data_IF_715551654677
#
_entry.id   IF_715551654677
#
_cell.length_a   1.000
_cell.length_b   1.000
_cell.length_c   1.000
_cell.angle_alpha   90.00
_cell.angle_beta   90.00
_cell.angle_gamma   90.00
#
_symmetry.space_group_name_H-M   'P 1'
#
loop_
_entity.id
_entity.type
_entity.pdbx_description
1 polymer ?
#
# COMPACT_ATOMS: atom_id res chain seq x y z
N UNK A 1 -18.97 -8.83 -12.58
CA UNK A 1 -17.97 -8.91 -11.42
C UNK A 1 -16.56 -8.23 -12.08
N UNK A 2 -15.96 -7.28 -11.29
CA UNK A 2 -14.59 -6.57 -11.55
C UNK A 2 -13.98 -7.84 -11.33
N UNK A 3 -12.65 -7.93 -12.34
CA UNK A 3 -11.75 -8.97 -12.04
C UNK A 3 -10.95 -7.71 -11.35
N UNK A 4 -10.42 -8.18 -10.28
CA UNK A 4 -9.28 -7.55 -9.00
C UNK A 4 -8.05 -7.40 -10.41
N UNK A 5 -7.78 -5.83 -10.70
CA UNK A 5 -6.30 -5.58 -11.68
C UNK A 5 -4.83 -5.33 -10.67
N UNK A 6 -5.48 -4.64 -9.55
CA UNK A 6 -4.61 -3.97 -9.11
C UNK A 6 -4.68 -3.67 -7.45
N UNK A 7 -3.66 -4.49 -6.72
CA UNK A 7 -3.70 -4.69 -4.85
C UNK A 7 -2.65 -3.31 -4.49
N UNK A 8 -3.55 -2.64 -3.91
CA UNK A 8 -2.80 -1.54 -3.28
C UNK A 8 -1.75 -1.46 -1.39
N UNK A 9 -0.85 -1.84 -1.25
CA UNK A 9 -0.31 -2.11 0.50
C UNK A 9 0.35 -1.19 0.72
N UNK A 10 -0.36 -0.97 2.18
CA UNK A 10 -0.11 0.24 3.34
C UNK A 10 0.13 -0.64 4.35
N UNK A 11 1.15 0.05 5.25
CA UNK A 11 1.31 -0.04 6.66
C UNK A 11 0.94 1.64 7.79
N UNK A 12 -0.31 0.94 8.45
CA UNK A 12 -0.52 2.12 9.66
C UNK A 12 -0.05 1.46 10.51
N UNK A 13 -0.05 2.56 11.56
CA UNK A 13 0.15 2.11 13.42
C UNK A 13 1.60 1.87 13.72
N UNK A 14 1.75 1.48 14.43
CA UNK A 14 3.01 1.06 15.55
C UNK A 14 4.27 0.30 14.58
N UNK A 15 5.50 -0.13 14.06
CA UNK A 15 6.43 -0.75 13.62
C UNK A 15 6.13 -1.75 14.33
N UNK A 16 6.14 -3.31 13.57
CA UNK A 16 5.81 -4.23 14.24
C UNK A 16 6.87 -5.15 13.49
N UNK A 17 7.72 -6.12 14.28
CA UNK A 17 8.46 -7.19 13.20
C UNK A 17 7.91 -8.09 12.73
N UNK A 18 7.70 -8.34 11.44
CA UNK A 18 7.37 -9.26 10.34
C UNK A 18 6.55 -8.34 8.85
N UNK A 19 6.40 -6.90 9.39
CA UNK A 19 5.61 -6.35 8.41
C UNK A 19 6.18 -6.19 7.16
N UNK A 20 7.43 -6.24 6.93
CA UNK A 20 8.34 -6.22 5.41
C UNK A 20 8.14 -7.39 5.20
N UNK A 21 7.81 -8.71 6.21
CA UNK A 21 7.82 -10.52 5.38
C UNK A 21 6.48 -10.23 5.02
N UNK A 22 4.88 -10.00 5.69
CA UNK A 22 3.92 -9.60 4.85
C UNK A 22 3.57 -8.81 3.48
N UNK A 23 4.43 -7.14 3.51
CA UNK A 23 4.56 -6.78 2.23
C UNK A 23 5.09 -7.55 1.12
N UNK A 24 6.55 -8.06 1.27
CA UNK A 24 6.82 -9.02 0.69
C UNK A 24 6.40 -10.55 0.11
N UNK A 25 5.92 -10.87 0.90
CA UNK A 25 4.94 -12.09 0.66
C UNK A 25 3.47 -11.85 -0.11
N UNK A 26 3.15 -10.78 -0.35
CA UNK A 26 1.11 -10.11 -1.03
C UNK A 26 2.21 -9.59 -2.10
N UNK A 27 3.51 -8.69 -2.08
CA UNK A 27 3.86 -8.41 -3.66
C UNK A 27 4.36 -9.45 -4.23
N UNK A 28 4.88 -10.48 -3.76
CA UNK A 28 5.31 -11.61 -4.95
C UNK A 28 4.23 -12.47 -5.48
N UNK A 29 3.43 -12.93 -4.38
CA UNK A 29 2.11 -13.40 -4.71
C UNK A 29 1.33 -12.92 -5.85
N UNK A 30 1.15 -11.92 -5.56
CA UNK A 30 0.18 -10.85 -6.30
C UNK A 30 0.79 -10.53 -7.54
N UNK A 31 2.14 -10.64 -7.64
CA UNK A 31 2.77 -10.54 -9.23
C UNK A 31 2.79 -11.34 -10.02
N UNK A 32 3.17 -12.56 -9.24
CA UNK A 32 2.65 -14.47 -9.66
C UNK A 32 2.02 -14.55 -10.45
N UNK A 33 0.48 -13.94 -9.74
CA UNK A 33 -0.70 -14.47 -10.26
C UNK A 33 -1.24 -12.51 -11.61
N UNK A 34 -0.10 -12.62 -12.07
CA UNK A 34 -0.37 -11.45 -12.75
C UNK A 34 -0.98 -10.14 -12.51
N UNK A 35 -0.99 -9.58 -11.15
CA UNK A 35 -1.49 -8.60 -10.61
C UNK A 35 -0.85 -7.16 -10.42
N UNK A 36 -0.90 -6.14 -10.43
CA UNK A 36 -0.25 -5.21 -10.48
C UNK A 36 -0.12 -4.81 -8.92
N UNK A 37 0.65 -4.36 -8.48
CA UNK A 37 0.82 -4.16 -7.02
C UNK A 37 1.16 -2.25 -7.00
N UNK A 38 0.82 -1.84 -5.87
CA UNK A 38 1.02 -0.68 -5.54
C UNK A 38 1.28 -0.54 -4.16
N UNK A 39 2.85 -0.19 -4.05
CA UNK A 39 3.12 0.53 -2.67
C UNK A 39 2.47 1.99 -1.99
N UNK A 40 2.20 2.34 -0.79
CA UNK A 40 1.07 3.35 -0.39
C UNK A 40 2.45 3.57 0.98
N UNK A 41 3.13 5.26 0.68
CA UNK A 41 4.16 5.19 1.81
C UNK A 41 3.22 6.06 2.88
N UNK A 42 3.68 5.64 3.70
CA UNK A 42 3.37 6.73 5.18
C UNK A 42 1.88 6.51 5.12
N UNK A 43 1.26 5.54 5.00
CA UNK A 43 -0.13 4.64 5.83
C UNK A 43 -1.17 5.49 4.47
N UNK A 44 -2.21 5.54 5.52
CA UNK A 44 -3.25 6.08 5.15
C UNK A 44 -2.90 8.06 4.89
N UNK A 45 -2.02 8.80 5.20
CA UNK A 45 -1.10 9.93 5.01
C UNK A 45 -0.98 10.09 3.65
N UNK A 46 -0.33 9.17 2.81
CA UNK A 46 0.30 8.87 1.44
C UNK A 46 -0.59 8.30 0.55
N UNK A 47 -2.10 7.97 1.26
CA UNK A 47 -2.98 7.72 -0.14
C UNK A 47 -3.57 8.60 0.07
N UNK A 48 -3.04 9.96 0.59
CA UNK A 48 -4.64 10.98 0.89
C UNK A 48 -3.51 11.64 -0.27
N UNK A 49 -1.95 12.02 -0.28
CA UNK A 49 -1.07 12.71 -0.88
C UNK A 49 -0.63 12.51 -2.40
N UNK A 50 -1.18 11.18 -2.22
CA UNK A 50 -0.70 10.41 -3.73
C UNK A 50 0.72 9.40 -3.70
N UNK A 51 1.67 9.79 -2.46
CA UNK A 51 2.59 9.37 -2.25
C UNK A 51 2.29 7.15 -2.32
N UNK A 52 2.67 7.33 -3.72
CA UNK A 52 1.95 5.43 -4.24
C UNK A 52 3.20 5.24 -5.21
N UNK A 53 3.23 4.14 -4.92
CA UNK A 53 4.51 3.61 -6.22
C UNK A 53 4.33 1.94 -6.59
N UNK A 54 4.26 1.97 -7.59
CA UNK A 54 4.44 0.94 -8.24
C UNK A 54 5.48 -0.43 -7.98
N UNK A 55 5.41 -1.42 -7.25
CA UNK A 55 6.05 -2.14 -6.93
C UNK A 55 6.47 -3.48 -7.97
N UNK A 56 7.72 -3.79 -8.26
CA UNK A 56 8.41 -5.01 -8.53
C UNK A 56 8.53 -5.77 -7.67
N UNK A 57 8.87 -6.80 -8.37
CA UNK A 57 9.81 -8.52 -7.36
C UNK A 57 11.01 -7.64 -6.68
N UNK A 58 11.56 -7.01 -7.75
CA UNK A 58 12.83 -6.03 -6.86
C UNK A 58 12.39 -5.21 -5.67
N UNK A 59 11.52 -4.66 -6.49
CA UNK A 59 11.11 -3.24 -4.84
C UNK A 59 11.01 -4.29 -3.34
N UNK A 60 10.97 -5.43 -3.13
CA UNK A 60 10.76 -6.10 -2.41
C UNK A 60 11.88 -7.23 -2.14
N UNK A 61 12.88 -7.37 -2.39
CA UNK A 61 14.22 -7.88 -2.07
C UNK A 61 14.97 -7.90 -1.02
N UNK A 62 15.27 -8.25 0.01
CA UNK A 62 16.28 -7.86 1.08
C UNK A 62 15.37 -7.22 2.27
N UNK A 63 14.57 -7.02 1.92
CA UNK A 63 13.34 -6.03 2.60
C UNK A 63 13.33 -6.73 3.95
N UNK A 64 13.55 -8.81 4.29
CA UNK A 64 12.66 -9.23 5.26
C UNK A 64 13.82 -8.56 6.09
N UNK A 65 15.06 -8.49 6.26
CA UNK A 65 16.53 -8.15 7.49
C UNK A 65 16.06 -6.86 7.88
N UNK A 66 14.92 -6.04 7.18
CA UNK A 66 15.15 -4.59 7.46
C UNK A 66 14.37 -4.52 8.62
N UNK A 67 14.63 -3.72 9.78
CA UNK A 67 13.54 -3.24 10.98
C UNK A 67 12.24 -2.71 10.12
N UNK A 68 11.42 -2.41 10.66
CA UNK A 68 10.08 -1.61 10.19
C UNK A 68 9.18 -2.26 9.27
N UNK A 69 9.02 -0.93 8.68
CA UNK A 69 8.13 -1.13 7.36
C UNK A 69 8.96 -0.29 6.28
N UNK A 70 9.52 -0.67 5.32
CA UNK A 70 9.50 -0.03 3.93
C UNK A 70 8.48 0.76 3.42
N UNK A 71 7.53 0.67 3.86
CA UNK A 71 6.43 1.72 3.23
C UNK A 71 6.29 3.06 3.88
N UNK A 72 7.19 3.08 5.29
CA UNK A 72 6.82 4.13 6.51
C UNK A 72 5.51 4.15 7.09
N UNK A 73 6.02 4.17 8.29
CA UNK A 73 4.50 4.55 8.74
C UNK A 73 3.88 6.19 9.23
N UNK A 74 2.95 6.47 9.35
CA UNK A 74 2.49 7.58 9.96
C UNK A 74 0.94 7.76 10.21
N UNK A 75 0.73 8.19 11.60
CA UNK A 75 -0.16 8.45 12.68
C UNK A 75 -1.03 9.45 11.67
N UNK A 76 -2.45 8.96 11.34
CA UNK A 76 -3.29 10.00 10.15
C UNK A 76 -4.97 10.09 11.54
N UNK A 77 -4.80 10.67 11.79
CA UNK A 77 -5.63 11.63 13.16
C UNK A 77 -7.41 11.84 12.41
N UNK A 78 -6.57 12.52 11.31
CA UNK A 78 -7.61 12.92 10.14
C UNK A 78 -8.51 11.64 9.72
N UNK A 79 -8.10 10.57 9.55
CA UNK A 79 -8.77 9.14 8.96
C UNK A 79 -10.02 8.98 10.03
N UNK A 80 -10.03 8.76 10.98
CA UNK A 80 -11.11 8.75 12.04
C UNK A 80 -12.79 9.63 12.15
N UNK A 81 -12.42 10.62 10.77
CA UNK A 81 -13.86 10.87 10.47
C UNK A 81 -14.13 10.79 9.05
N UNK A 82 -15.84 10.61 9.44
CA UNK A 82 -16.48 10.24 7.60
C UNK A 82 -16.04 10.44 6.53
N UNK A 83 -15.59 12.03 6.72
CA UNK A 83 -14.41 13.33 5.34
C UNK A 83 -13.67 12.54 5.13
N UNK A 84 -13.11 11.98 5.90
CA UNK A 84 -11.43 11.12 5.36
C UNK A 84 -12.17 9.79 4.33
N UNK A 85 -13.13 9.23 4.92
CA UNK A 85 -13.78 7.83 4.19
C UNK A 85 -13.84 8.02 2.60
N UNK A 86 -14.89 8.98 2.85
CA UNK A 86 -15.28 9.22 1.26
C UNK A 86 -14.49 10.09 0.36
N UNK A 87 -13.32 10.53 0.67
CA UNK A 87 -11.95 11.34 -0.07
C UNK A 87 -11.38 10.07 -0.60
N UNK A 88 -11.28 9.26 0.02
CA UNK A 88 -10.27 7.87 -0.28
C UNK A 88 -10.71 7.22 -1.24
N UNK A 89 -12.42 6.37 -0.80
CA UNK A 89 -12.75 5.64 -1.90
C UNK A 89 -12.69 6.47 -3.25
N UNK A 90 -12.83 7.53 -3.27
CA UNK A 90 -12.30 8.72 -4.87
C UNK A 90 -10.82 8.51 -5.41
N UNK A 91 -10.05 8.74 -4.37
CA UNK A 91 -8.76 8.59 -4.66
C UNK A 91 -8.30 7.14 -5.22
N UNK A 92 -8.72 6.07 -4.92
CA UNK A 92 -8.55 4.60 -5.33
C UNK A 92 -9.38 4.37 -6.36
N UNK A 93 -10.81 4.92 -6.99
CA UNK A 93 -11.47 5.08 -7.88
C UNK A 93 -10.98 5.53 -8.97
N UNK A 94 -10.26 6.73 -8.95
CA UNK A 94 -9.79 7.80 -9.82
C UNK A 94 -7.77 6.97 -10.30
N UNK A 95 -7.51 6.42 -9.58
CA UNK A 95 -6.30 5.66 -10.08
C UNK A 95 -5.97 4.24 -9.74
N UNK A 96 -7.23 3.48 -10.57
CA UNK A 96 -7.73 2.69 -11.28
C UNK A 96 -8.11 2.67 -12.48
N UNK A 97 -8.13 4.05 -12.97
CA UNK A 97 -8.49 5.11 -14.31
C UNK A 97 -7.23 5.36 -15.07
N UNK A 98 -6.32 5.29 -14.23
CA UNK A 98 -4.82 5.78 -15.10
C UNK A 98 -3.97 5.17 -15.95
N UNK A 99 -4.50 3.68 -16.32
CA UNK A 99 -3.96 2.78 -17.47
C UNK A 99 -4.76 2.94 -18.23
#
# INVERSE_FOLDING_TARGET
MGTVKCIGILTSGGDAPGMNAAIRAVTRAAIYNGLQVKGIYRGYKGLVTGEIKEFRSQDVSNIIQLGGTILKTARCKEFTTLRGGNRLTRICKKKESTH
#
